data_IF_825808394574
#
_entry.id   IF_825808394574
#
_cell.length_a   1.000
_cell.length_b   1.000
_cell.length_c   1.000
_cell.angle_alpha   90.00
_cell.angle_beta   90.00
_cell.angle_gamma   90.00
#
_symmetry.space_group_name_H-M   'P 1'
#
loop_
_entity.id
_entity.type
_entity.pdbx_description
1 polymer ?
#
# COMPACT_ATOMS: atom_id res chain seq x y z
N UNK A 1 -23.89 59.21 -40.99
CA UNK A 1 -24.47 57.78 -40.45
C UNK A 1 -24.97 57.91 -39.28
N UNK A 2 -26.19 57.23 -39.20
CA UNK A 2 -27.41 57.02 -38.44
C UNK A 2 -27.48 55.99 -37.74
N UNK A 3 -27.67 55.95 -36.54
CA UNK A 3 -27.87 55.19 -35.49
C UNK A 3 -28.65 55.20 -34.01
N UNK A 4 -29.63 55.79 -33.69
CA UNK A 4 -30.39 55.68 -32.57
C UNK A 4 -31.26 54.66 -32.55
N UNK A 5 -30.47 53.81 -31.25
CA UNK A 5 -31.69 53.41 -30.56
C UNK A 5 -31.69 53.69 -29.16
N UNK A 6 -32.75 54.06 -28.49
CA UNK A 6 -33.82 53.48 -27.62
C UNK A 6 -33.66 52.88 -26.41
N UNK A 7 -34.76 53.96 -25.39
CA UNK A 7 -34.16 53.06 -24.09
C UNK A 7 -35.88 51.97 -23.89
N UNK A 8 -35.35 51.13 -23.31
CA UNK A 8 -36.45 50.07 -22.19
C UNK A 8 -38.22 50.51 -22.19
N UNK A 9 -38.82 49.25 -22.85
CA UNK A 9 -39.29 48.66 -21.77
C UNK A 9 -40.19 47.54 -22.83
N UNK A 10 -39.76 46.02 -22.54
CA UNK A 10 -40.79 45.37 -22.47
C UNK A 10 -41.12 44.09 -21.22
N UNK A 11 -42.09 43.94 -20.75
CA UNK A 11 -42.23 43.08 -19.66
C UNK A 11 -42.78 41.62 -20.07
N UNK A 12 -42.29 40.47 -18.95
CA UNK A 12 -42.88 39.84 -18.89
C UNK A 12 -42.29 38.04 -19.23
N UNK A 13 -42.49 36.95 -18.22
CA UNK A 13 -42.48 36.52 -17.32
C UNK A 13 -41.77 35.42 -17.20
N UNK A 14 -41.00 35.16 -15.36
CA UNK A 14 -40.48 34.46 -14.93
C UNK A 14 -40.93 32.74 -15.22
N UNK A 15 -40.86 31.82 -16.76
CA UNK A 15 -41.26 30.71 -16.43
C UNK A 15 -39.89 29.79 -15.95
N UNK A 16 -40.37 29.29 -14.84
CA UNK A 16 -39.52 28.40 -14.18
C UNK A 16 -39.56 26.93 -14.89
N UNK A 17 -37.82 27.11 -15.12
CA UNK A 17 -37.35 25.94 -15.42
C UNK A 17 -36.39 25.01 -14.41
N UNK A 18 -37.46 24.48 -13.76
CA UNK A 18 -36.86 23.37 -13.21
C UNK A 18 -36.11 22.18 -13.74
N UNK A 19 -35.39 21.49 -12.73
CA UNK A 19 -34.79 20.65 -13.49
C UNK A 19 -33.37 20.57 -14.33
N UNK A 20 -32.06 20.68 -13.56
CA UNK A 20 -30.91 20.46 -13.73
C UNK A 20 -30.04 19.90 -12.57
N UNK A 21 -30.17 19.38 -11.69
CA UNK A 21 -29.36 18.91 -10.07
C UNK A 21 -29.68 17.31 -10.61
N UNK A 22 -29.63 16.49 -11.15
CA UNK A 22 -30.26 14.97 -10.87
C UNK A 22 -29.76 14.00 -11.97
N UNK A 23 -28.31 14.73 -12.28
CA UNK A 23 -27.80 13.38 -13.37
C UNK A 23 -26.67 13.23 -12.93
N UNK A 24 -25.65 13.59 -11.44
CA UNK A 24 -24.39 13.64 -11.05
C UNK A 24 -24.18 12.72 -10.01
N UNK A 25 -25.35 11.75 -9.53
CA UNK A 25 -25.64 11.22 -8.22
C UNK A 25 -25.55 9.72 -8.58
N UNK A 26 -25.48 8.89 -9.63
CA UNK A 26 -25.34 7.74 -10.12
C UNK A 26 -24.23 7.36 -11.00
N UNK A 27 -23.25 7.60 -10.79
CA UNK A 27 -21.83 7.41 -11.24
C UNK A 27 -20.63 7.10 -9.95
N UNK A 28 -21.20 7.59 -9.02
CA UNK A 28 -20.28 7.53 -7.72
C UNK A 28 -20.70 5.78 -7.12
N UNK A 29 -21.45 5.06 -7.16
CA UNK A 29 -21.61 4.05 -6.58
C UNK A 29 -20.83 3.13 -7.93
N UNK A 30 -20.64 2.56 -8.49
CA UNK A 30 -19.70 1.88 -9.57
C UNK A 30 -18.45 1.61 -9.40
N UNK A 31 -17.38 2.32 -9.15
CA UNK A 31 -16.84 1.77 -8.07
C UNK A 31 -16.52 1.07 -6.81
N UNK A 32 -17.16 -0.02 -6.98
CA UNK A 32 -17.52 -1.31 -6.13
C UNK A 32 -16.33 -2.01 -5.92
N UNK A 33 -15.69 -1.69 -5.18
CA UNK A 33 -14.82 -2.67 -4.53
C UNK A 33 -14.07 -4.09 -5.71
N UNK A 34 -13.54 -3.78 -6.25
CA UNK A 34 -12.39 -4.79 -6.59
C UNK A 34 -10.83 -4.98 -6.21
N UNK A 35 -11.18 -5.44 -4.69
CA UNK A 35 -10.05 -5.58 -3.65
C UNK A 35 -10.19 -7.04 -4.11
N UNK A 36 -9.11 -7.78 -4.98
CA UNK A 36 -8.87 -8.79 -4.68
C UNK A 36 -8.16 -9.19 -3.47
N UNK A 37 -9.55 -9.92 -2.75
CA UNK A 37 -9.46 -10.45 -1.27
C UNK A 37 -8.95 -11.61 -1.73
N UNK A 38 -7.88 -11.94 -2.21
CA UNK A 38 -6.77 -13.56 -2.52
C UNK A 38 -7.27 -14.19 -1.00
N UNK A 39 -8.60 -14.55 -0.45
CA UNK A 39 -8.66 -15.30 0.73
C UNK A 39 -7.40 -16.08 0.52
N UNK A 40 -6.16 -15.98 0.95
CA UNK A 40 -5.20 -17.62 1.13
C UNK A 40 -5.70 -18.17 1.96
N UNK A 41 -5.68 -20.14 2.20
CA UNK A 41 -5.98 -20.65 2.70
C UNK A 41 -5.22 -20.17 4.09
N UNK A 42 -6.51 -20.02 5.36
CA UNK A 42 -5.32 -19.91 6.95
C UNK A 42 -4.92 -21.51 6.68
N UNK A 43 -3.45 -21.10 7.07
CA UNK A 43 -2.64 -22.32 7.26
C UNK A 43 -2.01 -21.56 8.02
N UNK A 44 -1.95 -23.36 9.37
CA UNK A 44 -1.60 -22.82 10.67
C UNK A 44 -0.12 -23.38 10.36
N UNK A 45 1.08 -22.22 10.41
CA UNK A 45 2.06 -22.27 10.06
C UNK A 45 2.82 -22.50 11.86
N UNK A 46 3.40 -23.95 11.50
CA UNK A 46 4.62 -24.39 12.78
C UNK A 46 5.73 -23.07 12.98
N UNK A 47 6.02 -22.60 14.09
CA UNK A 47 7.29 -21.64 14.34
C UNK A 47 7.92 -21.78 14.35
N UNK A 48 8.56 -23.44 13.34
CA UNK A 48 9.49 -23.98 13.50
C UNK A 48 10.12 -24.08 12.40
N UNK A 49 11.58 -23.46 12.09
CA UNK A 49 11.87 -23.82 10.61
C UNK A 49 13.36 -25.21 11.26
N UNK A 50 12.85 -25.82 10.75
CA UNK A 50 14.42 -27.31 10.47
C UNK A 50 14.95 -27.33 9.04
N UNK A 51 15.61 -27.07 9.44
CA UNK A 51 17.06 -27.40 8.43
C UNK A 51 18.27 -28.27 8.60
N UNK A 52 18.95 -29.32 7.74
CA UNK A 52 19.82 -30.17 7.95
C UNK A 52 19.54 -30.75 9.16
N UNK A 53 18.62 -31.43 9.76
CA UNK A 53 18.58 -31.62 11.58
C UNK A 53 18.75 -30.73 12.51
N UNK A 54 18.61 -29.47 12.28
CA UNK A 54 18.75 -28.12 13.32
C UNK A 54 17.14 -27.79 12.83
N UNK A 55 16.77 -27.12 13.98
CA UNK A 55 15.37 -26.96 14.55
C UNK A 55 15.63 -25.74 14.97
N UNK A 56 15.18 -24.36 14.55
CA UNK A 56 15.18 -23.34 15.27
C UNK A 56 13.82 -22.94 15.35
N UNK A 57 13.25 -22.27 16.36
CA UNK A 57 11.65 -21.24 16.81
C UNK A 57 11.82 -20.11 16.01
N UNK A 58 11.16 -19.65 15.05
CA UNK A 58 11.06 -18.40 14.41
C UNK A 58 9.91 -17.66 15.50
N UNK A 59 10.27 -17.01 16.70
CA UNK A 59 9.05 -16.37 17.60
C UNK A 59 9.28 -14.94 17.80
N UNK A 60 10.14 -13.99 16.65
CA UNK A 60 10.10 -13.08 16.77
C UNK A 60 9.88 -12.60 14.66
N UNK A 61 9.72 -11.36 14.68
CA UNK A 61 9.17 -10.56 13.86
C UNK A 61 9.99 -9.01 13.64
N UNK A 62 10.34 -8.83 13.00
CA UNK A 62 11.11 -7.09 12.71
C UNK A 62 10.97 -6.11 11.05
N UNK A 63 10.61 -5.34 10.54
CA UNK A 63 10.97 -4.85 9.51
C UNK A 63 11.09 -3.29 9.48
N UNK A 64 12.11 -3.04 8.58
CA UNK A 64 13.02 -1.99 8.23
C UNK A 64 12.91 -1.78 6.61
N UNK A 65 12.76 -0.39 6.46
CA UNK A 65 12.97 -0.16 4.94
C UNK A 65 14.41 0.36 4.76
N UNK A 66 15.13 -0.60 3.64
CA UNK A 66 16.69 -0.74 3.25
C UNK A 66 15.90 0.94 2.44
N UNK A 67 16.90 1.74 2.81
CA UNK A 67 17.80 2.84 2.43
C UNK A 67 18.09 3.61 1.32
N UNK A 68 19.01 2.54 1.34
CA UNK A 68 19.97 2.41 0.53
C UNK A 68 19.85 1.78 -0.65
N UNK A 69 19.19 1.14 -1.01
CA UNK A 69 18.29 0.90 -2.05
C UNK A 69 17.10 1.64 -2.91
N UNK A 70 17.23 2.22 -4.28
CA UNK A 70 16.29 3.12 -4.82
C UNK A 70 15.24 2.83 -4.79
N UNK A 71 15.02 1.52 -4.81
CA UNK A 71 13.32 1.47 -4.96
C UNK A 71 12.59 1.18 -3.18
N UNK A 72 13.80 1.01 -2.31
CA UNK A 72 13.14 1.10 -0.73
C UNK A 72 12.50 -0.19 -0.70
N UNK A 73 13.00 -1.23 -0.63
CA UNK A 73 12.02 -2.32 -0.56
C UNK A 73 11.46 -2.14 1.41
N UNK A 74 10.77 -2.84 1.60
CA UNK A 74 10.34 -3.54 3.35
C UNK A 74 11.43 -4.62 3.24
N UNK A 75 12.29 -4.84 4.16
CA UNK A 75 12.59 -5.73 4.34
C UNK A 75 11.90 -6.21 5.91
N UNK A 76 11.39 -7.92 5.69
CA UNK A 76 11.17 -8.38 6.83
C UNK A 76 11.70 -9.64 7.40
N UNK A 77 11.88 -9.55 8.43
CA UNK A 77 12.92 -10.09 9.51
C UNK A 77 11.90 -11.17 10.32
N UNK A 78 12.13 -12.85 10.08
CA UNK A 78 11.33 -14.16 11.16
C UNK A 78 12.46 -14.54 11.23
N UNK A 79 12.89 -14.39 12.84
CA UNK A 79 14.26 -14.53 13.79
C UNK A 79 13.54 -15.54 14.82
N UNK A 80 14.63 -15.87 15.33
CA UNK A 80 14.83 -16.79 16.62
C UNK A 80 15.03 -16.26 17.90
N UNK A 81 15.75 -15.03 17.69
CA UNK A 81 15.59 -13.72 18.98
C UNK A 81 15.34 -12.46 18.35
N UNK A 82 14.87 -11.39 19.38
CA UNK A 82 14.79 -10.25 19.08
C UNK A 82 16.00 -9.56 18.44
N UNK A 83 16.41 -8.89 17.27
CA UNK A 83 16.84 -8.30 16.82
C UNK A 83 16.49 -6.35 16.88
N UNK A 84 17.69 -6.19 16.97
CA UNK A 84 17.79 -4.52 17.20
C UNK A 84 17.62 -3.61 16.16
N UNK A 85 16.93 -3.75 14.74
CA UNK A 85 15.95 -3.62 13.25
C UNK A 85 15.88 -2.00 13.72
N UNK A 86 15.75 -1.43 14.59
CA UNK A 86 15.58 -0.11 14.66
C UNK A 86 16.97 1.20 14.36
N UNK A 87 17.87 0.52 14.54
CA UNK A 87 19.29 1.06 13.98
C UNK A 87 20.12 0.68 12.62
N UNK A 88 19.21 -0.12 11.78
CA UNK A 88 19.55 -0.64 10.51
C UNK A 88 18.76 -0.13 9.53
N UNK A 89 19.50 0.73 8.37
CA UNK A 89 18.79 1.40 7.38
C UNK A 89 19.53 0.31 6.01
N UNK A 90 20.01 -0.37 5.86
CA UNK A 90 19.95 -1.11 4.98
C UNK A 90 20.00 -2.95 4.94
N UNK A 91 20.06 -3.84 4.39
CA UNK A 91 19.88 -4.81 3.86
C UNK A 91 21.73 -5.57 4.44
N UNK A 92 22.14 -4.73 4.22
CA UNK A 92 23.81 -4.81 4.31
C UNK A 92 24.66 -4.96 5.95
N UNK A 93 23.31 -4.53 6.93
CA UNK A 93 22.97 -4.25 8.48
C UNK A 93 22.44 -5.56 8.67
N UNK A 94 22.06 -6.16 8.14
CA UNK A 94 21.49 -8.11 8.44
C UNK A 94 23.02 -8.73 8.44
N UNK A 95 23.62 -8.51 7.09
CA UNK A 95 24.60 -9.00 7.08
C UNK A 95 26.24 -9.00 8.45
N UNK A 96 25.57 -7.46 8.34
CA UNK A 96 27.01 -7.32 9.93
C UNK A 96 26.64 -7.12 10.85
N UNK A 97 25.19 -7.67 11.19
CA UNK A 97 25.03 -7.72 12.13
C UNK A 97 25.97 -8.17 13.68
N UNK A 98 26.83 -8.69 12.80
CA UNK A 98 27.74 -9.80 14.30
C UNK A 98 27.16 -10.39 15.43
N UNK A 99 26.16 -10.75 14.99
CA UNK A 99 25.21 -11.50 15.73
C UNK A 99 24.50 -12.84 15.53
N UNK A 100 24.89 -13.89 16.21
CA UNK A 100 24.42 -15.35 15.77
C UNK A 100 23.07 -15.23 15.77
N UNK A 101 22.48 -15.59 14.38
CA UNK A 101 20.71 -15.54 14.78
C UNK A 101 20.25 -16.87 13.63
N UNK A 102 18.93 -17.47 14.04
CA UNK A 102 18.27 -17.61 12.59
C UNK A 102 17.17 -17.60 12.51
N UNK A 103 16.78 -17.56 10.74
CA UNK A 103 15.97 -17.02 10.59
C UNK A 103 15.45 -16.88 9.11
N UNK A 104 14.09 -16.34 8.75
CA UNK A 104 14.11 -15.98 7.29
C UNK A 104 14.07 -14.13 7.38
N UNK A 105 14.58 -13.84 5.86
CA UNK A 105 14.40 -12.53 5.60
C UNK A 105 13.85 -12.47 3.99
N UNK A 106 12.46 -11.27 4.05
CA UNK A 106 12.09 -11.38 2.55
C UNK A 106 12.16 -9.88 2.34
N UNK A 107 12.62 -9.81 0.84
CA UNK A 107 12.54 -8.10 0.30
C UNK A 107 10.67 -8.11 0.02
N UNK A 108 10.20 -6.85 0.35
CA UNK A 108 9.08 -7.10 0.10
C UNK A 108 8.95 -5.18 -1.12
N UNK A 109 8.55 -5.49 -2.07
CA UNK A 109 8.10 -4.08 -2.41
C UNK A 109 7.08 -2.83 -1.89
N UNK A 110 6.86 -1.87 -1.90
CA UNK A 110 5.71 -0.80 -1.19
C UNK A 110 4.62 -1.08 -1.43
N UNK A 111 4.07 -2.14 -2.17
CA UNK A 111 2.58 -2.56 -1.94
C UNK A 111 2.54 -3.90 -1.34
N UNK A 112 4.05 -4.35 -0.90
CA UNK A 112 4.28 -5.69 0.12
C UNK A 112 3.95 -6.84 -0.86
N UNK A 113 4.22 -6.53 -2.20
CA UNK A 113 4.68 -8.17 -3.03
C UNK A 113 5.92 -8.54 -2.97
N UNK A 114 6.17 -9.51 -2.92
CA UNK A 114 7.33 -10.13 -3.01
C UNK A 114 8.77 -9.43 -4.23
N UNK A 115 9.38 -9.22 -3.77
CA UNK A 115 10.52 -8.18 -4.64
C UNK A 115 11.07 -9.56 -5.78
N UNK A 116 10.80 -9.07 -6.60
CA UNK A 116 11.25 -10.06 -7.76
C UNK A 116 13.01 -9.93 -8.11
N UNK A 117 13.78 -10.45 -7.92
CA UNK A 117 15.09 -10.23 -7.42
C UNK A 117 15.65 -11.19 -8.65
N UNK A 118 14.96 -12.16 -9.18
CA UNK A 118 15.54 -13.25 -10.38
C UNK A 118 15.78 -12.13 -11.66
#
# INVERSE_FOLDING_TARGET
>A
MLLVPFRLNHSLPAKRVTSMKQTFFLFALLIFTARAVTDLPAGSAKRSLTYDGATAELTFTAAFVDQKDERKPIVLVISDQKLQVEKWESEFDVMLAHSKWSGVVFFLDKDGSLCDWI
#
